data_IF_466303394185
#
_entry.id   IF_466303394185
#
_cell.length_a   1.000
_cell.length_b   1.000
_cell.length_c   1.000
_cell.angle_alpha   90.00
_cell.angle_beta   90.00
_cell.angle_gamma   90.00
#
_symmetry.space_group_name_H-M   'P 1'
#
loop_
_entity.id
_entity.type
_entity.pdbx_description
1 polymer ?
#
# COMPACT_ATOMS: atom_id res chain seq x y z
N UNK A 1 19.41 -7.02 -10.64
CA UNK A 1 18.39 -6.80 -9.65
C UNK A 1 17.92 -8.20 -8.75
N UNK A 2 17.75 -8.93 -7.70
CA UNK A 2 17.34 -9.94 -7.31
C UNK A 2 16.20 -9.98 -7.25
N UNK A 3 14.83 -10.44 -7.90
CA UNK A 3 13.80 -10.76 -7.90
C UNK A 3 12.89 -11.53 -6.49
N UNK A 4 12.73 -11.05 -5.62
CA UNK A 4 11.85 -11.40 -4.60
C UNK A 4 10.92 -12.79 -4.99
N UNK A 5 11.10 -14.03 -3.77
CA UNK A 5 10.27 -14.70 -3.93
C UNK A 5 8.80 -14.50 -3.33
N UNK A 6 8.05 -15.08 -3.94
CA UNK A 6 6.80 -14.86 -3.40
C UNK A 6 6.40 -15.08 -1.77
N UNK A 7 7.31 -15.99 -0.77
CA UNK A 7 7.25 -15.66 0.50
C UNK A 7 7.84 -14.58 0.92
N UNK A 8 9.09 -14.24 0.26
CA UNK A 8 10.00 -12.96 0.81
C UNK A 8 8.59 -12.02 0.42
N UNK A 9 7.66 -11.69 -0.68
CA UNK A 9 7.22 -10.88 -0.54
C UNK A 9 5.59 -10.54 0.19
N UNK A 10 5.56 -11.97 0.53
CA UNK A 10 4.29 -11.85 1.91
C UNK A 10 4.71 -11.38 2.86
N UNK A 11 6.31 -11.84 3.32
CA UNK A 11 6.65 -11.53 4.33
C UNK A 11 7.04 -10.20 4.50
N UNK A 12 7.15 -9.09 3.59
CA UNK A 12 8.01 -8.14 3.24
C UNK A 12 6.02 -7.03 3.51
N UNK A 13 5.09 -7.87 3.04
CA UNK A 13 4.35 -6.94 3.38
C UNK A 13 3.68 -6.98 4.74
N UNK A 14 3.57 -8.19 5.25
CA UNK A 14 2.96 -8.48 7.12
C UNK A 14 3.56 -7.66 7.77
N UNK A 15 5.20 -7.17 6.98
CA UNK A 15 5.98 -6.30 7.94
C UNK A 15 5.34 -5.34 7.94
N UNK A 16 5.16 -4.70 6.74
CA UNK A 16 5.09 -2.76 6.15
C UNK A 16 3.84 -2.82 6.88
N UNK A 17 2.61 -3.54 6.84
CA UNK A 17 1.37 -3.03 7.47
C UNK A 17 1.32 -3.15 8.72
N UNK A 18 2.20 -4.09 9.62
CA UNK A 18 2.42 -3.64 11.04
C UNK A 18 2.92 -2.58 11.45
N UNK A 19 3.89 -2.36 10.50
CA UNK A 19 4.86 -0.80 10.47
C UNK A 19 3.97 0.55 10.18
N UNK A 20 3.27 0.38 9.39
CA UNK A 20 1.99 1.07 8.97
C UNK A 20 1.12 1.85 10.23
N UNK A 21 0.42 0.53 10.44
CA UNK A 21 -0.37 0.62 11.47
C UNK A 21 0.23 1.05 12.94
N UNK A 22 1.58 0.74 13.40
CA UNK A 22 1.58 1.15 14.97
C UNK A 22 2.55 2.34 14.67
N UNK A 23 3.08 2.97 13.28
CA UNK A 23 3.52 3.71 13.43
C UNK A 23 3.47 4.94 12.43
N UNK A 24 3.31 4.80 10.83
CA UNK A 24 3.55 5.40 10.15
C UNK A 24 1.75 6.00 9.83
N UNK A 25 0.87 5.27 9.82
CA UNK A 25 -0.73 6.08 9.98
C UNK A 25 -0.71 7.15 10.93
N UNK A 26 -0.72 6.51 12.12
CA UNK A 26 -0.62 7.92 13.21
C UNK A 26 -0.08 8.91 13.11
N UNK A 27 1.04 8.94 12.71
CA UNK A 27 1.91 9.78 12.09
C UNK A 27 1.29 10.78 10.93
N UNK A 28 1.27 10.14 9.72
CA UNK A 28 0.73 10.73 8.82
C UNK A 28 -0.68 11.42 8.89
N UNK A 29 -1.55 11.01 9.62
CA UNK A 29 -2.61 11.73 10.42
C UNK A 29 -2.51 12.82 10.92
N UNK A 30 -1.52 13.02 12.05
CA UNK A 30 -1.33 13.64 12.82
C UNK A 30 -0.86 15.11 11.98
N UNK A 31 0.68 14.25 10.86
CA UNK A 31 1.14 15.34 9.96
C UNK A 31 0.28 16.12 8.94
N UNK A 32 -0.92 15.40 8.67
CA UNK A 32 -2.22 15.66 7.85
C UNK A 32 -3.22 16.69 8.52
N UNK A 33 -3.10 16.28 9.80
CA UNK A 33 -4.24 17.45 10.37
C UNK A 33 -3.33 18.93 10.84
N UNK A 34 -2.23 18.44 10.59
CA UNK A 34 -1.43 20.10 11.27
C UNK A 34 -1.19 20.56 10.19
N UNK A 35 -1.01 20.13 9.08
CA UNK A 35 -1.42 21.20 7.63
C UNK A 35 -2.74 21.99 7.32
N UNK A 36 -3.54 20.94 7.51
CA UNK A 36 -5.00 21.32 7.27
C UNK A 36 -5.36 22.06 8.34
N UNK A 37 -5.08 22.31 9.26
CA UNK A 37 -5.03 22.97 10.61
C UNK A 37 -4.57 24.77 10.01
N UNK A 38 -3.25 24.56 9.42
CA UNK A 38 -2.25 26.04 9.28
C UNK A 38 -2.95 26.65 7.79
N UNK A 39 -2.97 25.53 7.07
CA UNK A 39 -3.69 25.85 5.48
C UNK A 39 -5.58 26.35 6.22
N UNK A 40 -5.96 26.19 6.82
CA UNK A 40 -7.47 27.07 7.28
C UNK A 40 -7.14 28.35 7.95
N UNK A 41 -6.16 28.35 8.30
CA UNK A 41 -5.93 29.47 9.70
C UNK A 41 -5.45 30.34 8.55
N UNK A 42 -4.14 30.10 7.49
CA UNK A 42 -3.33 30.86 6.40
C UNK A 42 -5.25 31.60 5.55
N UNK A 43 -5.77 30.48 5.25
CA UNK A 43 -6.95 30.99 4.14
C UNK A 43 -7.26 32.08 4.87
N UNK A 44 -8.12 32.07 6.14
CA UNK A 44 -9.04 32.86 6.80
C UNK A 44 -8.52 34.08 7.09
N UNK A 45 -7.00 34.19 7.22
CA UNK A 45 -5.95 35.64 7.96
C UNK A 45 -5.66 36.14 6.51
N UNK A 46 -4.92 35.54 5.99
CA UNK A 46 -4.20 35.91 4.84
C UNK A 46 -4.42 35.07 3.13
N UNK A 47 -5.71 35.47 2.98
CA UNK A 47 -6.48 34.87 1.45
C UNK A 47 -5.41 35.42 0.15
N UNK A 48 -4.79 36.28 0.37
CA UNK A 48 -3.88 36.79 -0.89
C UNK A 48 -2.55 35.97 -0.95
N UNK A 49 -1.94 35.36 0.56
CA UNK A 49 -0.60 34.61 0.13
C UNK A 49 -0.90 33.46 -0.59
N UNK A 50 -1.03 33.37 -1.94
CA UNK A 50 -1.84 32.31 -2.45
C UNK A 50 -0.45 31.36 -2.63
N UNK A 51 0.96 31.53 -2.82
CA UNK A 51 1.88 30.49 -2.60
C UNK A 51 2.14 29.99 -1.67
N UNK A 52 2.29 30.58 -0.52
CA UNK A 52 1.76 29.89 1.29
C UNK A 52 0.72 29.01 0.99
N UNK A 53 -0.51 28.83 0.80
CA UNK A 53 -1.73 28.36 0.61
C UNK A 53 -1.61 27.04 -0.49
N UNK A 54 -0.53 27.46 -1.83
CA UNK A 54 -0.43 26.18 -2.94
C UNK A 54 0.60 25.76 -2.30
N UNK A 55 1.80 25.62 -1.47
CA UNK A 55 2.53 25.25 -0.53
C UNK A 55 2.04 24.15 0.65
N UNK A 56 1.03 24.73 1.23
CA UNK A 56 0.09 23.58 2.13
C UNK A 56 -0.56 22.95 1.66
N UNK A 57 -1.27 23.09 0.80
CA UNK A 57 -2.46 22.08 -0.13
C UNK A 57 -1.21 21.32 -1.21
N UNK A 58 -0.16 21.39 -1.47
CA UNK A 58 0.75 20.33 -2.11
C UNK A 58 1.68 19.92 -0.70
N UNK A 59 2.30 20.00 0.08
CA UNK A 59 2.39 19.38 1.42
C UNK A 59 1.33 18.12 1.49
N UNK A 60 -0.12 18.78 1.89
CA UNK A 60 -1.06 17.68 2.08
C UNK A 60 -0.71 16.50 0.95
N UNK A 61 -1.18 16.83 0.19
CA UNK A 61 -1.25 15.75 -1.44
C UNK A 61 -0.15 15.06 -1.09
N UNK A 62 1.29 15.44 -1.09
CA UNK A 62 2.19 14.68 -1.26
C UNK A 62 1.80 13.65 0.13
N UNK A 63 1.63 14.12 1.34
CA UNK A 63 1.65 13.29 2.29
C UNK A 63 0.05 11.68 2.12
N UNK A 64 -0.76 12.27 1.13
CA UNK A 64 -2.05 11.74 0.63
C UNK A 64 -1.05 10.42 -0.13
N UNK A 65 -0.15 10.66 -0.93
CA UNK A 65 0.43 10.55 -1.80
C UNK A 65 1.38 8.86 -1.27
N UNK A 66 2.14 9.43 -0.56
CA UNK A 66 3.33 8.96 0.21
C UNK A 66 2.18 6.94 1.00
N UNK A 67 1.09 7.95 1.91
CA UNK A 67 0.20 6.82 2.06
C UNK A 67 -0.39 6.30 1.52
N UNK A 68 -0.81 6.21 -0.19
CA UNK A 68 -1.09 5.37 -1.30
C UNK A 68 0.04 4.40 -1.70
N UNK A 69 1.44 4.97 -1.78
CA UNK A 69 2.71 4.42 -1.82
C UNK A 69 2.67 2.82 -1.08
N UNK A 70 2.83 3.73 0.83
CA UNK A 70 2.75 2.61 1.32
C UNK A 70 1.51 1.59 1.37
N UNK A 71 0.72 1.73 0.86
CA UNK A 71 -0.77 0.90 0.81
C UNK A 71 -0.20 -0.50 -0.50
N UNK A 72 0.17 0.55 -1.08
CA UNK A 72 0.09 -0.16 -2.42
C UNK A 72 1.28 -1.76 -2.67
N UNK A 73 2.60 -1.06 -1.52
CA UNK A 73 3.54 -1.76 -0.98
C UNK A 73 3.07 -3.54 -0.48
N UNK A 74 2.15 -3.32 0.05
CA UNK A 74 1.10 -4.01 1.26
C UNK A 74 0.59 -4.72 0.10
N UNK A 75 -0.31 -3.85 -0.86
CA UNK A 75 -0.83 -5.17 -2.19
C UNK A 75 -0.23 -6.06 -2.91
N UNK A 76 0.78 -5.68 -3.06
CA UNK A 76 1.64 -6.46 -3.72
C UNK A 76 2.16 -7.88 -2.56
N UNK A 77 2.50 -7.88 -1.43
CA UNK A 77 2.79 -9.04 -0.96
C UNK A 77 0.81 -9.90 -0.77
N UNK A 78 0.24 -9.26 -0.88
CA UNK A 78 -1.33 -9.79 -0.64
C UNK A 78 -1.81 -10.60 -1.54
N UNK A 79 -1.29 -9.87 -3.09
CA UNK A 79 -1.40 -10.51 -4.48
C UNK A 79 -0.33 -11.83 -4.45
N UNK A 80 0.76 -11.77 -3.86
CA UNK A 80 1.81 -13.22 -3.28
C UNK A 80 1.20 -14.10 -2.78
N UNK A 81 0.73 -14.02 -1.75
CA UNK A 81 -0.25 -14.92 -0.92
C UNK A 81 -1.36 -15.48 -1.63
N UNK A 82 -1.99 -14.83 -2.43
CA UNK A 82 -3.23 -15.49 -3.36
C UNK A 82 -2.53 -16.17 -4.40
N UNK A 83 -1.29 -15.98 -4.95
CA UNK A 83 -0.49 -16.71 -5.90
C UNK A 83 -0.12 -18.23 -5.26
N UNK A 84 0.56 -17.85 -4.03
CA UNK A 84 1.03 -19.05 -3.31
C UNK A 84 -0.61 -20.06 -2.58
N UNK A 85 -1.60 -19.77 -2.24
CA UNK A 85 -2.43 -20.07 -2.03
C UNK A 85 -3.25 -21.07 -3.35
N UNK A 86 -3.51 -20.58 -4.72
CA UNK A 86 -3.73 -21.08 -5.35
C UNK A 86 -2.89 -22.13 -5.92
N UNK A 87 -1.12 -21.87 -6.32
CA UNK A 87 -0.33 -22.95 -6.35
C UNK A 87 -0.53 -24.05 -5.39
N UNK A 88 -0.77 -23.69 -4.11
CA UNK A 88 -0.71 -25.31 -2.97
C UNK A 88 -2.08 -25.96 -3.09
N UNK A 89 -3.31 -24.81 -3.86
CA UNK A 89 -4.35 -25.68 -4.09
C UNK A 89 -4.66 -26.66 -5.53
N UNK A 90 -3.75 -26.15 -6.38
CA UNK A 90 -3.47 -26.89 -7.65
C UNK A 90 -2.75 -28.21 -7.54
N UNK A 91 -1.22 -27.82 -6.36
CA UNK A 91 -0.92 -29.63 -5.93
C UNK A 91 -1.50 -30.40 -5.23
N UNK A 92 -2.32 -29.66 -4.24
CA UNK A 92 -3.69 -30.84 -4.17
C UNK A 92 -4.41 -31.13 -4.85
N UNK A 93 -4.86 -30.94 -6.25
CA UNK A 93 -6.10 -31.75 -6.86
C UNK A 93 -4.80 -33.12 -7.53
N UNK A 94 -6.64 -34.21 -7.27
CA UNK A 94 -6.16 -35.36 -7.89
C UNK A 94 -5.70 -35.05 -9.47
N UNK A 95 -4.91 -35.88 -10.52
CA UNK A 95 -4.40 -35.89 -11.42
C UNK A 95 -5.83 -36.41 -12.31
N UNK A 96 -7.05 -36.65 -11.62
CA UNK A 96 -8.17 -36.53 -12.93
C UNK A 96 -8.15 -35.39 -12.85
N UNK A 97 -8.40 -34.16 -11.89
CA UNK A 97 -9.00 -32.77 -11.82
C UNK A 97 -7.73 -31.53 -12.06
N UNK A 98 -6.72 -32.38 -12.49
CA UNK A 98 -5.85 -31.89 -13.19
C UNK A 98 -6.19 -32.02 -14.45
N UNK A 99 -6.34 -33.16 -15.31
CA UNK A 99 -6.78 -33.17 -16.51
C UNK A 99 -7.52 -32.36 -17.40
N UNK A 100 -8.82 -32.10 -16.50
CA UNK A 100 -10.03 -31.65 -16.44
C UNK A 100 -9.55 -30.46 -16.10
N UNK A 101 -9.01 -29.76 -15.71
CA UNK A 101 -8.33 -28.19 -15.92
C UNK A 101 -7.38 -27.89 -16.95
N UNK A 102 -6.78 -29.10 -17.72
CA UNK A 102 -5.98 -28.67 -19.10
C UNK A 102 -4.25 -28.47 -18.08
N UNK A 103 -3.87 -28.63 -16.83
CA UNK A 103 -3.12 -28.88 -16.17
C UNK A 103 -2.06 -29.73 -15.54
N UNK A 104 -0.92 -30.20 -17.15
CA UNK A 104 -0.66 -31.23 -16.97
C UNK A 104 -0.51 -32.06 -18.22
N UNK A 105 0.89 -32.87 -18.87
CA UNK A 105 0.55 -33.71 -20.18
C UNK A 105 -0.08 -35.04 -19.29
N UNK A 106 -0.57 -35.80 -20.56
CA UNK A 106 -1.31 -36.72 -20.40
C UNK A 106 -1.10 -37.97 -20.02
#
# INVERSE_FOLDING_TARGET
>A
MNELSDAQRVERAARARRAIEEFLAPALGRAHETFSARLKDICAREPWAADRIAALANAIRILEELGKDLEAAIHDGDAAAQALLRAEKYERLTPARRRLLGIGPF
#
